data_IF_034218635815
#
_entry.id   IF_034218635815
#
_cell.length_a   1.000
_cell.length_b   1.000
_cell.length_c   1.000
_cell.angle_alpha   90.00
_cell.angle_beta   90.00
_cell.angle_gamma   90.00
#
_symmetry.space_group_name_H-M   'P 1'
#
loop_
_entity.id
_entity.type
_entity.pdbx_description
1 polymer ?
#
# COMPACT_ATOMS: atom_id res chain seq x y z
N UNK A 1 -30.12 -13.90 17.21
CA UNK A 1 -31.01 -14.97 17.30
C UNK A 1 -29.61 -15.76 16.11
N UNK A 2 -28.87 -16.25 17.12
CA UNK A 2 -27.65 -16.83 16.27
C UNK A 2 -28.13 -18.00 15.54
N UNK A 3 -27.54 -18.46 14.35
CA UNK A 3 -27.66 -18.91 13.51
C UNK A 3 -26.79 -20.78 13.83
N UNK A 4 -27.52 -21.56 13.61
CA UNK A 4 -27.21 -23.03 14.40
C UNK A 4 -25.59 -23.13 13.01
N UNK A 5 -24.64 -23.73 13.88
CA UNK A 5 -23.31 -23.95 13.34
C UNK A 5 -23.55 -24.70 12.22
N UNK A 6 -23.89 -25.66 12.18
CA UNK A 6 -24.38 -26.46 10.86
C UNK A 6 -24.83 -26.10 9.50
N UNK A 7 -25.53 -24.75 9.86
CA UNK A 7 -25.93 -23.88 8.28
C UNK A 7 -25.24 -24.00 7.46
N UNK A 8 -25.49 -23.78 6.06
CA UNK A 8 -24.72 -23.57 4.54
C UNK A 8 -24.45 -22.19 5.26
N UNK A 9 -25.23 -21.31 5.26
CA UNK A 9 -25.59 -19.76 5.69
C UNK A 9 -24.67 -19.60 6.94
N UNK A 10 -24.46 -19.90 8.25
CA UNK A 10 -22.95 -19.64 9.36
C UNK A 10 -21.73 -19.64 8.57
N UNK A 11 -21.39 -19.96 7.55
CA UNK A 11 -20.16 -19.99 6.88
C UNK A 11 -20.08 -18.99 5.62
N UNK A 12 -21.63 -17.95 5.29
CA UNK A 12 -21.81 -17.26 4.37
C UNK A 12 -21.67 -15.51 5.71
N UNK A 13 -21.66 -16.12 6.69
CA UNK A 13 -21.96 -14.67 7.69
C UNK A 13 -20.46 -14.35 8.89
N UNK A 14 -19.64 -15.08 7.64
CA UNK A 14 -17.76 -15.06 8.21
C UNK A 14 -17.53 -13.95 7.39
N UNK A 15 -18.25 -13.08 6.27
CA UNK A 15 -17.55 -12.02 5.79
C UNK A 15 -15.90 -11.26 6.58
N UNK A 16 -16.09 -11.35 7.68
CA UNK A 16 -14.96 -11.65 8.65
C UNK A 16 -13.41 -12.30 7.91
N UNK A 17 -13.95 -13.96 7.66
CA UNK A 17 -12.66 -14.52 7.24
C UNK A 17 -12.58 -14.19 5.95
N UNK A 18 -12.84 -13.47 4.94
CA UNK A 18 -12.49 -12.49 3.77
C UNK A 18 -11.77 -11.17 3.69
N UNK A 19 -11.24 -10.69 5.23
CA UNK A 19 -11.25 -9.90 5.04
C UNK A 19 -9.32 -9.37 4.22
N UNK A 20 -8.67 -10.45 4.36
CA UNK A 20 -7.30 -11.12 3.59
C UNK A 20 -7.85 -10.47 2.64
N UNK A 21 -8.76 -11.22 1.65
CA UNK A 21 -9.08 -11.19 0.21
C UNK A 21 -9.62 -9.92 -0.35
N UNK A 22 -9.67 -8.98 0.78
CA UNK A 22 -9.91 -7.42 0.18
C UNK A 22 -8.46 -6.53 -0.31
N UNK A 23 -7.38 -7.43 0.16
CA UNK A 23 -6.33 -6.70 -0.31
C UNK A 23 -5.78 -7.64 -1.63
N UNK A 24 -5.27 -7.17 -2.49
CA UNK A 24 -4.35 -7.75 -3.21
C UNK A 24 -3.25 -8.42 -2.76
N UNK A 25 -2.90 -9.69 -3.36
CA UNK A 25 -2.06 -10.58 -2.80
C UNK A 25 -0.58 -9.80 -3.13
N UNK A 26 0.29 -8.99 -3.67
CA UNK A 26 1.34 -7.80 -3.39
C UNK A 26 1.10 -7.07 -2.46
N UNK A 27 -0.07 -6.82 -2.01
CA UNK A 27 -0.24 -5.66 -1.37
C UNK A 27 -0.39 -6.64 0.41
N UNK A 28 -0.62 -7.58 0.31
CA UNK A 28 -0.57 -8.14 1.32
C UNK A 28 0.94 -8.81 2.05
N UNK A 29 1.95 -9.16 1.03
CA UNK A 29 2.97 -9.62 1.19
C UNK A 29 3.56 -8.34 1.53
N UNK A 30 3.98 -6.99 0.92
CA UNK A 30 4.74 -5.39 1.26
C UNK A 30 3.83 -5.71 3.50
N UNK A 31 2.64 -5.43 3.35
CA UNK A 31 2.29 -5.31 4.98
C UNK A 31 3.00 -6.26 5.41
N UNK A 32 2.77 -7.18 5.86
CA UNK A 32 3.45 -8.67 6.10
C UNK A 32 4.58 -8.08 6.41
N UNK A 33 5.24 -7.41 5.34
CA UNK A 33 6.97 -7.52 5.60
C UNK A 33 7.21 -6.35 6.58
N UNK A 34 6.27 -5.06 6.49
CA UNK A 34 6.18 -4.06 6.94
C UNK A 34 6.05 -4.54 8.32
N UNK A 35 5.03 -5.01 9.21
CA UNK A 35 4.52 -5.45 10.44
C UNK A 35 5.98 -6.04 10.87
N UNK A 36 6.23 -6.97 10.22
CA UNK A 36 7.46 -7.96 11.09
C UNK A 36 8.69 -7.19 11.16
N UNK A 37 8.88 -6.26 10.24
CA UNK A 37 9.93 -5.16 10.48
C UNK A 37 9.92 -4.16 11.65
N UNK A 38 8.51 -3.98 11.36
CA UNK A 38 8.03 -3.65 13.41
C UNK A 38 8.33 -3.67 14.34
N UNK A 39 7.68 -5.17 14.56
CA UNK A 39 7.67 -6.19 15.39
C UNK A 39 9.34 -6.51 16.05
N UNK A 40 9.58 -6.87 14.88
CA UNK A 40 11.53 -6.63 15.33
C UNK A 40 12.31 -5.24 15.65
N UNK A 41 11.82 -4.13 15.67
CA UNK A 41 12.02 -3.20 15.80
C UNK A 41 11.63 -3.20 17.61
N UNK A 42 10.14 -3.45 18.13
CA UNK A 42 9.65 -3.35 19.03
C UNK A 42 10.28 -4.20 19.96
N UNK A 43 10.53 -5.29 19.49
CA UNK A 43 11.47 -6.58 20.54
C UNK A 43 12.52 -5.68 20.75
N UNK A 44 13.61 -5.19 19.88
CA UNK A 44 14.86 -4.86 19.99
C UNK A 44 15.15 -3.55 21.18
N UNK A 45 13.60 -2.97 20.77
CA UNK A 45 13.38 -1.64 22.14
C UNK A 45 13.08 -2.35 23.61
N UNK A 46 12.47 -3.88 23.44
CA UNK A 46 12.28 -3.89 24.61
C UNK A 46 10.51 -3.57 25.28
N UNK A 47 9.84 -3.43 24.27
CA UNK A 47 8.30 -3.32 23.48
C UNK A 47 7.56 -4.56 23.36
N UNK A 48 6.69 -4.84 23.92
CA UNK A 48 5.32 -6.32 23.43
C UNK A 48 5.01 -5.88 22.19
N UNK A 49 5.20 -7.47 21.61
CA UNK A 49 4.60 -7.48 20.23
C UNK A 49 3.37 -6.50 19.67
N UNK A 50 3.61 -5.41 19.72
CA UNK A 50 2.29 -4.92 18.81
C UNK A 50 0.98 -5.24 18.23
N UNK A 51 1.73 -6.37 17.26
CA UNK A 51 0.74 -7.13 16.61
C UNK A 51 -0.55 -8.16 17.12
N UNK A 52 0.00 -8.38 18.32
CA UNK A 52 -0.49 -9.14 18.88
C UNK A 52 -1.43 -8.91 20.49
N UNK A 53 -1.11 -7.80 20.60
CA UNK A 53 -1.34 -6.88 22.10
C UNK A 53 -0.76 -5.45 22.09
N UNK A 54 -2.43 -4.77 22.56
CA UNK A 54 -1.91 -2.92 22.83
C UNK A 54 -1.34 -3.00 23.81
N UNK A 55 -0.97 -1.71 23.95
CA UNK A 55 0.07 -1.00 25.19
C UNK A 55 -0.14 0.16 25.07
N UNK A 56 0.01 0.78 25.76
CA UNK A 56 -0.47 2.16 26.56
C UNK A 56 0.81 3.79 25.29
N UNK A 57 1.66 3.28 25.39
CA UNK A 57 2.84 3.86 24.39
C UNK A 57 2.65 3.45 22.84
N UNK A 58 2.26 2.45 22.79
CA UNK A 58 2.04 1.92 21.08
C UNK A 58 1.64 3.29 20.09
N UNK A 59 1.10 4.05 20.54
CA UNK A 59 1.05 5.70 19.19
C UNK A 59 2.41 6.03 19.53
N UNK A 60 2.86 6.31 20.54
CA UNK A 60 4.25 6.73 20.51
C UNK A 60 5.37 5.85 19.70
N UNK A 61 5.27 4.79 20.30
CA UNK A 61 6.28 3.90 19.81
C UNK A 61 6.35 3.87 18.23
N UNK A 62 5.04 3.90 17.56
CA UNK A 62 4.73 3.74 16.44
C UNK A 62 5.32 5.48 15.91
N UNK A 63 5.21 6.20 16.15
CA UNK A 63 5.20 7.49 15.81
C UNK A 63 6.79 7.46 15.86
N UNK A 64 7.04 7.32 16.31
CA UNK A 64 9.23 7.00 16.73
C UNK A 64 9.47 6.72 15.47
N UNK A 65 9.14 5.06 15.07
CA UNK A 65 9.46 4.50 14.32
C UNK A 65 9.05 4.84 12.81
N UNK A 66 8.08 5.52 12.91
CA UNK A 66 7.51 6.50 11.51
C UNK A 66 8.64 7.32 11.12
N UNK A 67 9.06 8.15 11.90
CA UNK A 67 10.27 9.33 11.88
C UNK A 67 11.10 8.78 11.60
N UNK A 68 11.82 7.51 12.48
CA UNK A 68 12.85 7.03 12.16
C UNK A 68 12.78 6.56 10.44
N UNK A 69 11.80 5.66 10.01
CA UNK A 69 11.87 5.12 8.47
C UNK A 69 11.79 6.66 7.33
N UNK A 70 11.21 7.64 7.75
CA UNK A 70 10.95 9.42 7.32
C UNK A 70 12.43 9.71 7.28
N UNK A 71 13.59 9.87 8.15
CA UNK A 71 14.91 10.02 8.43
C UNK A 71 15.77 9.64 7.64
N UNK A 72 15.47 8.27 7.73
CA UNK A 72 16.84 6.96 6.97
C UNK A 72 16.51 6.95 6.01
N UNK A 73 15.19 6.91 5.37
CA UNK A 73 14.71 6.98 3.79
C UNK A 73 14.68 8.49 2.93
N UNK A 74 15.11 8.52 1.68
CA UNK A 74 14.70 9.47 0.82
C UNK A 74 13.65 9.69 0.47
N UNK A 75 12.63 8.71 0.68
CA UNK A 75 11.00 8.93 0.79
C UNK A 75 10.20 8.60 1.85
N UNK A 76 9.29 8.99 1.92
CA UNK A 76 8.38 9.12 3.24
C UNK A 76 7.49 7.47 2.76
N UNK A 77 7.85 7.19 1.50
CA UNK A 77 7.39 5.93 1.12
C UNK A 77 6.94 5.08 1.85
N UNK A 78 8.11 4.47 2.23
CA UNK A 78 8.15 3.27 3.70
C UNK A 78 7.12 3.71 5.19
N UNK A 79 7.53 4.85 5.32
CA UNK A 79 6.62 4.97 6.27
C UNK A 79 5.35 5.02 6.41
N UNK A 80 4.93 5.29 5.04
CA UNK A 80 3.31 5.75 4.80
C UNK A 80 2.87 3.69 4.53
N UNK A 81 3.24 3.07 3.72
CA UNK A 81 3.00 1.92 4.10
C UNK A 81 3.34 1.15 5.29
N UNK A 82 3.89 1.28 6.02
CA UNK A 82 3.66 0.80 7.57
C UNK A 82 2.35 1.03 8.28
N UNK A 83 2.39 2.50 8.04
CA UNK A 83 1.18 3.16 8.46
C UNK A 83 -0.19 2.63 8.08
N UNK A 84 -0.22 2.16 6.49
CA UNK A 84 -1.50 1.43 6.23
C UNK A 84 -1.44 0.16 6.49
N UNK A 85 -0.63 -0.28 7.01
CA UNK A 85 -0.75 -2.15 7.15
C UNK A 85 -0.67 -2.02 8.77
N UNK A 86 -0.41 -1.22 10.05
CA UNK A 86 -1.05 -1.18 11.27
C UNK A 86 -2.58 -0.55 11.12
N UNK A 87 -2.60 0.32 10.62
CA UNK A 87 -4.08 0.74 9.86
C UNK A 87 -4.84 -0.54 10.24
N UNK A 88 -4.52 -1.21 8.78
CA UNK A 88 -5.59 -2.46 8.35
C UNK A 88 -5.40 -3.29 9.18
N UNK A 89 -4.12 -3.71 9.79
CA UNK A 89 -4.04 -4.90 10.80
C UNK A 89 -5.08 -4.55 11.93
N UNK A 90 -5.35 -3.67 12.69
CA UNK A 90 -5.93 -2.97 13.78
C UNK A 90 -7.43 -2.77 12.79
N UNK A 91 -7.99 -3.21 12.14
CA UNK A 91 -9.40 -2.91 11.54
C UNK A 91 -9.75 -4.68 11.41
N UNK A 92 -8.93 -5.41 11.47
CA UNK A 92 -9.09 -7.03 11.68
C UNK A 92 -10.27 -7.30 12.33
N UNK A 93 -10.80 -8.31 11.99
CA UNK A 93 -11.78 -9.07 12.93
C UNK A 93 -11.42 -9.40 14.17
N UNK A 94 -10.21 -10.15 14.30
CA UNK A 94 -9.34 -10.12 15.47
C UNK A 94 -8.73 -9.76 16.57
N UNK A 95 -8.30 -8.28 15.62
CA UNK A 95 -8.59 -6.97 16.62
C UNK A 95 -9.29 -6.42 17.20
N UNK A 96 -10.72 -6.58 16.23
CA UNK A 96 -11.64 -5.79 17.02
C UNK A 96 -12.50 -6.55 18.02
N UNK A 97 -12.06 -7.85 18.21
CA UNK A 97 -12.67 -8.36 19.52
C UNK A 97 -12.26 -7.37 20.72
N UNK A 98 -13.32 -7.64 21.94
CA UNK A 98 -13.68 -7.16 23.18
C UNK A 98 -13.91 -5.48 22.80
N UNK A 99 -14.77 -5.25 21.64
CA UNK A 99 -15.32 -3.79 21.72
C UNK A 99 -14.20 -2.80 21.34
N UNK A 100 -13.22 -2.88 20.31
CA UNK A 100 -12.07 -2.33 20.13
C UNK A 100 -12.60 -1.04 19.10
N UNK A 101 -12.46 -0.44 19.02
CA UNK A 101 -13.13 1.28 18.08
C UNK A 101 -11.81 0.90 16.83
N UNK A 102 -12.83 0.92 15.67
CA UNK A 102 -11.90 1.13 14.38
C UNK A 102 -10.91 2.41 13.97
N UNK A 103 -11.96 3.68 14.80
CA UNK A 103 -11.85 4.79 14.47
C UNK A 103 -10.87 5.62 14.89
N UNK A 104 -10.86 5.46 16.58
CA UNK A 104 -9.99 5.75 17.37
C UNK A 104 -9.14 5.00 18.42
N UNK A 105 -8.34 5.78 18.88
CA UNK A 105 -7.65 4.96 20.07
C UNK A 105 -7.84 6.19 21.33
N UNK A 106 -8.15 4.78 22.16
CA UNK A 106 -8.95 5.71 23.83
C UNK A 106 -7.87 4.76 24.87
N UNK A 107 -7.33 5.22 25.45
CA UNK A 107 -6.73 4.50 26.72
C UNK A 107 -7.91 4.99 28.29
N UNK A 108 -8.37 3.72 28.38
CA UNK A 108 -9.58 3.67 28.96
C UNK A 108 -8.97 3.70 30.49
N UNK A 109 -9.72 3.88 31.54
CA UNK A 109 -9.41 3.37 32.79
C UNK A 109 -10.27 2.85 33.57
N UNK A 110 -10.26 1.50 33.59
CA UNK A 110 -11.17 0.57 34.08
C UNK A 110 -11.94 1.34 35.62
N UNK A 111 -12.99 0.16 36.52
CA UNK A 111 -13.43 1.05 37.42
C UNK A 111 -12.30 0.26 38.82
N UNK A 112 -10.84 -0.08 38.29
CA UNK A 112 -10.13 -1.50 39.41
C UNK A 112 -8.88 -0.01 39.19
N UNK A 113 -8.93 0.94 38.38
CA UNK A 113 -7.86 1.73 38.29
C UNK A 113 -6.89 1.53 37.20
N UNK A 114 -7.28 0.58 36.38
CA UNK A 114 -6.14 -0.42 35.64
C UNK A 114 -6.29 0.62 34.04
N UNK A 115 -5.49 0.67 33.42
CA UNK A 115 -5.34 1.38 32.21
C UNK A 115 -4.87 0.34 31.09
N UNK A 116 -6.45 0.31 30.40
CA UNK A 116 -6.57 -0.59 29.22
C UNK A 116 -6.49 0.27 27.94
N UNK A 117 -5.50 0.09 26.60
CA UNK A 117 -5.21 1.00 25.65
C UNK A 117 -6.58 0.27 24.78
N UNK A 118 -7.42 0.88 24.12
CA UNK A 118 -8.28 0.53 22.86
C UNK A 118 -8.26 1.14 21.78
N UNK A 119 -8.51 0.17 21.09
CA UNK A 119 -9.04 0.64 19.53
C UNK A 119 -7.56 0.89 18.28
N UNK A 120 -7.93 1.75 17.43
CA UNK A 120 -6.95 2.00 16.47
C UNK A 120 -5.74 2.86 16.77
N UNK A 121 -4.39 2.59 17.31
CA UNK A 121 -3.40 3.62 17.68
C UNK A 121 -3.05 4.49 16.58
N UNK A 122 -3.04 3.76 15.16
CA UNK A 122 -2.63 4.92 14.14
C UNK A 122 -3.78 5.73 14.16
N UNK A 123 -5.01 5.88 14.80
CA UNK A 123 -5.70 6.67 14.92
C UNK A 123 -6.07 8.46 15.62
N UNK A 124 -5.03 7.85 16.95
CA UNK A 124 -4.35 8.56 17.88
C UNK A 124 -3.87 9.98 17.05
N UNK A 125 -4.29 11.07 17.66
CA UNK A 125 -3.96 12.34 17.76
C UNK A 125 -2.29 12.45 17.31
N UNK A 126 -1.75 11.88 18.89
CA UNK A 126 0.38 12.18 18.31
C UNK A 126 0.33 11.67 16.62
N UNK A 127 0.05 10.59 16.03
CA UNK A 127 0.37 9.97 14.91
C UNK A 127 -0.01 11.48 13.83
N UNK A 128 -1.12 11.64 14.07
CA UNK A 128 -1.74 12.56 13.04
C UNK A 128 -0.85 14.09 13.01
N UNK A 129 -0.62 14.12 14.12
CA UNK A 129 0.28 15.07 14.27
C UNK A 129 1.44 15.63 13.43
N UNK A 130 2.27 14.24 13.93
CA UNK A 130 3.61 13.50 13.58
C UNK A 130 3.74 13.64 12.01
N UNK A 131 2.60 12.90 11.79
CA UNK A 131 2.74 12.91 9.82
C UNK A 131 1.73 14.34 8.76
N UNK A 132 1.03 15.10 9.99
CA UNK A 132 1.25 16.20 9.53
C UNK A 132 2.51 17.00 9.27
N UNK A 133 3.36 17.27 10.40
CA UNK A 133 4.72 17.36 10.37
C UNK A 133 5.91 17.19 9.00
N UNK A 134 5.79 15.35 9.13
CA UNK A 134 6.75 15.19 8.68
C UNK A 134 6.37 15.44 6.76
N UNK A 135 5.05 15.60 6.49
CA UNK A 135 4.64 15.79 5.28
C UNK A 135 4.38 17.66 4.69
N UNK A 136 4.87 18.75 5.61
CA UNK A 136 5.13 20.12 6.14
C UNK A 136 7.06 20.01 5.42
N UNK A 137 7.47 19.42 6.59
CA UNK A 137 9.09 19.52 6.11
C UNK A 137 9.61 19.09 4.97
N UNK A 138 9.02 17.90 4.24
CA UNK A 138 9.15 17.30 3.13
C UNK A 138 8.85 18.22 2.20
N UNK A 139 7.50 18.79 1.81
CA UNK A 139 7.29 20.03 1.06
C UNK A 139 8.17 21.36 0.64
N UNK A 140 8.55 21.52 2.55
CA UNK A 140 9.50 22.62 2.11
C UNK A 140 11.30 21.69 1.67
N UNK A 141 11.42 20.69 1.68
CA UNK A 141 13.16 20.75 1.45
C UNK A 141 12.70 19.85 0.13
N UNK A 142 11.86 19.63 -1.11
CA UNK A 142 11.60 18.73 -2.39
C UNK A 142 10.21 19.25 -3.59
N UNK A 143 11.17 20.16 -4.20
CA UNK A 143 10.78 19.77 -5.79
C UNK A 143 9.86 18.33 -6.07
N UNK A 144 9.33 17.96 -6.30
CA UNK A 144 9.24 16.39 -6.69
C UNK A 144 9.51 15.83 -7.85
N UNK A 145 10.95 15.25 -7.52
CA UNK A 145 11.28 14.64 -8.62
C UNK A 145 10.93 13.40 -9.34
N UNK A 146 9.58 14.07 -10.24
CA UNK A 146 8.45 13.11 -11.08
C UNK A 146 9.84 12.48 -12.25
N UNK A 147 9.36 11.37 -12.76
CA UNK A 147 10.32 10.59 -14.03
C UNK A 147 9.72 11.75 -14.96
N UNK A 148 10.44 12.16 -15.47
CA UNK A 148 10.19 13.31 -16.68
C UNK A 148 9.28 12.29 -17.29
N UNK A 149 8.09 12.94 -17.83
CA UNK A 149 7.24 11.97 -19.03
C UNK A 149 8.24 12.30 -20.39
N UNK A 150 8.06 10.73 -20.55
CA UNK A 150 8.35 10.75 -21.91
C UNK A 150 8.06 11.94 -22.95
N UNK A 151 8.78 12.64 -23.70
CA UNK A 151 8.38 13.17 -25.02
C UNK A 151 8.50 12.59 -25.87
N UNK A 152 7.74 13.15 -26.83
CA UNK A 152 7.50 12.81 -28.06
C UNK A 152 8.96 12.78 -28.94
N UNK A 153 10.08 13.56 -29.02
CA UNK A 153 11.54 13.81 -29.63
C UNK A 153 12.14 12.46 -28.68
N UNK A 154 11.75 12.06 -27.48
CA UNK A 154 12.47 11.24 -26.46
C UNK A 154 11.53 9.12 -27.49
N UNK A 155 10.68 9.46 -27.68
CA UNK A 155 10.05 8.13 -28.23
C UNK A 155 10.46 8.41 -29.97
N UNK A 156 10.40 9.04 -30.29
CA UNK A 156 10.96 8.93 -31.73
C UNK A 156 12.76 9.12 -31.91
N UNK A 157 13.46 8.83 -30.43
CA UNK A 157 14.98 8.66 -30.93
C UNK A 157 15.44 7.66 -29.88
N UNK A 158 14.18 7.07 -29.55
CA UNK A 158 14.26 5.52 -29.20
C UNK A 158 13.68 4.59 -30.36
N UNK A 159 12.59 4.62 -31.12
CA UNK A 159 12.59 4.06 -32.29
C UNK A 159 13.32 4.12 -33.20
N UNK A 160 13.99 5.71 -33.60
CA UNK A 160 14.57 5.21 -34.50
C UNK A 160 16.31 4.25 -34.39
N UNK A 161 16.74 4.57 -32.76
CA UNK A 161 17.58 3.81 -32.08
C UNK A 161 17.29 2.38 -32.78
N UNK A 162 16.21 1.37 -31.97
CA UNK A 162 15.58 0.39 -32.38
C UNK A 162 15.72 0.00 -33.59
N UNK A 163 15.68 1.02 -34.68
CA UNK A 163 15.61 0.60 -36.06
C UNK A 163 16.97 0.34 -36.57
N UNK A 164 18.29 0.69 -36.41
CA UNK A 164 19.58 0.86 -36.42
C UNK A 164 19.97 -0.25 -36.12
N UNK A 165 19.85 -0.74 -34.44
CA UNK A 165 20.52 -1.64 -33.27
C UNK A 165 20.79 -2.82 -34.19
N UNK A 166 21.72 -3.40 -34.02
CA UNK A 166 22.44 -4.78 -34.54
C UNK A 166 21.98 -6.07 -33.45
N UNK A 167 22.04 -5.03 -32.10
CA UNK A 167 21.93 -6.30 -30.69
C UNK A 167 20.89 -6.96 -30.95
N UNK A 168 19.34 -5.81 -31.44
CA UNK A 168 18.26 -6.43 -31.00
C UNK A 168 17.72 -7.34 -32.54
N UNK A 169 17.66 -8.55 -32.49
CA UNK A 169 16.73 -9.83 -33.37
C UNK A 169 15.51 -7.97 -33.92
N UNK A 170 15.00 -8.69 -35.08
CA UNK A 170 14.14 -7.89 -35.93
C UNK A 170 12.65 -7.88 -35.23
N UNK A 171 12.43 -8.84 -34.93
CA UNK A 171 11.03 -9.22 -33.89
C UNK A 171 10.78 -8.56 -32.71
N UNK A 172 12.22 -8.49 -31.76
CA UNK A 172 12.48 -7.80 -30.59
C UNK A 172 12.15 -6.05 -30.67
N UNK A 173 12.70 -5.78 -31.96
CA UNK A 173 13.37 -3.98 -32.46
C UNK A 173 11.49 -3.42 -32.52
N UNK A 174 10.99 -4.52 -33.39
CA UNK A 174 9.63 -4.47 -33.56
C UNK A 174 8.61 -4.34 -32.24
N UNK A 175 8.73 -4.71 -31.42
CA UNK A 175 7.91 -5.26 -30.58
C UNK A 175 8.08 -4.45 -29.24
N UNK A 176 8.92 -4.26 -28.91
CA UNK A 176 9.67 -2.85 -27.74
C UNK A 176 9.51 -1.57 -28.56
N UNK A 177 9.58 -1.33 -29.67
CA UNK A 177 8.78 -0.24 -30.67
C UNK A 177 7.38 -0.23 -30.39
N UNK A 178 6.49 -0.85 -30.59
CA UNK A 178 5.33 -1.08 -30.64
C UNK A 178 4.72 -0.99 -29.08
N UNK A 179 5.12 -1.60 -27.99
CA UNK A 179 5.09 -1.30 -26.93
C UNK A 179 5.01 -0.12 -26.51
N UNK A 180 6.59 0.11 -26.61
CA UNK A 180 6.78 1.74 -26.37
C UNK A 180 5.93 3.04 -27.01
N UNK A 181 5.08 2.90 -28.31
CA UNK A 181 4.35 3.62 -28.56
C UNK A 181 3.32 3.46 -28.41
N UNK A 182 2.32 2.24 -28.01
CA UNK A 182 1.29 2.15 -26.91
C UNK A 182 1.28 2.37 -25.78
N UNK A 183 2.04 2.68 -24.91
CA UNK A 183 2.21 3.18 -23.76
C UNK A 183 2.22 4.82 -23.98
N UNK A 184 2.86 5.08 -24.97
CA UNK A 184 2.84 6.30 -25.17
C UNK A 184 1.49 7.54 -25.52
N UNK A 185 1.27 6.66 -26.58
CA UNK A 185 -0.21 7.46 -27.20
C UNK A 185 -1.59 6.56 -26.28
N UNK A 186 -1.49 5.60 -26.10
CA UNK A 186 -2.58 5.07 -25.41
C UNK A 186 -2.36 5.39 -23.77
N UNK A 187 -1.53 6.19 -23.46
CA UNK A 187 -0.97 7.14 -22.13
C UNK A 187 -1.58 5.35 -20.79
N UNK A 188 -1.20 4.17 -21.92
CA UNK A 188 -1.43 3.13 -20.48
C UNK A 188 0.09 2.83 -19.66
N UNK A 189 -0.68 2.32 -18.57
CA UNK A 189 0.61 1.68 -18.09
C UNK A 189 1.32 0.58 -18.87
N UNK A 190 2.44 0.06 -18.23
CA UNK A 190 3.29 -0.90 -19.10
C UNK A 190 2.60 -2.43 -18.69
N UNK A 191 2.17 -2.91 -17.45
CA UNK A 191 1.46 -3.77 -16.70
C UNK A 191 0.24 -3.61 -17.73
N UNK A 192 -0.52 -2.58 -18.51
CA UNK A 192 -2.09 -2.44 -19.19
C UNK A 192 -1.82 -3.18 -20.83
N UNK A 193 -0.38 -2.46 -21.07
CA UNK A 193 -0.30 -3.04 -22.57
C UNK A 193 0.58 -4.56 -22.74
N UNK A 194 1.36 -4.98 -21.40
CA UNK A 194 2.33 -6.61 -21.51
C UNK A 194 0.89 -7.32 -21.13
N UNK A 195 -0.24 -6.87 -20.94
CA UNK A 195 -1.11 -8.06 -20.64
C UNK A 195 -2.42 -7.95 -21.91
N UNK A 196 -2.22 -6.92 -22.87
CA UNK A 196 -2.95 -6.81 -23.48
C UNK A 196 -3.44 -8.20 -24.83
N UNK A 197 -4.00 -8.40 -24.97
CA UNK A 197 -4.89 -9.98 -26.11
C UNK A 197 -5.10 -8.97 -27.17
N UNK A 198 -4.47 -9.94 -28.18
CA UNK A 198 -4.93 -9.94 -29.52
C UNK A 198 -6.70 -9.21 -29.40
N UNK A 199 -7.69 -9.95 -28.90
CA UNK A 199 -8.81 -9.39 -28.84
C UNK A 199 -9.40 -8.00 -28.19
N UNK A 200 -8.74 -7.40 -27.46
CA UNK A 200 -8.83 -5.94 -27.35
C UNK A 200 -8.84 -4.78 -27.77
N UNK A 201 -7.74 -5.24 -29.49
CA UNK A 201 -7.66 -4.56 -30.53
C UNK A 201 -8.65 -4.58 -31.58
N UNK A 202 -8.98 -3.12 -31.66
CA UNK A 202 -10.51 -3.38 -32.52
C UNK A 202 -9.81 -1.88 -33.27
N UNK A 203 -10.66 -2.41 -34.79
CA UNK A 203 -9.90 -1.03 -35.91
C UNK A 203 -11.53 -1.24 -36.40
N UNK A 204 -11.79 0.41 -35.93
CA UNK A 204 -13.09 1.17 -36.54
C UNK A 204 -12.77 1.62 -37.42
N UNK A 205 -12.72 0.37 -38.57
CA UNK A 205 -12.52 1.26 -39.84
C UNK A 205 -14.61 0.77 -40.72
N UNK A 206 -14.94 1.78 -40.87
CA UNK A 206 -15.99 2.42 -41.28
C UNK A 206 -16.00 2.23 -42.62
N UNK A 207 -16.64 1.93 -43.33
CA UNK A 207 -16.80 2.10 -45.17
C UNK A 207 -17.37 3.15 -45.11
N UNK A 208 -16.17 4.08 -45.96
CA UNK A 208 -16.87 5.41 -46.67
C UNK A 208 -18.07 5.20 -47.64
N UNK A 209 -19.08 5.23 -46.80
CA UNK A 209 -20.43 5.40 -47.69
C UNK A 209 -20.00 6.16 -49.29
#
# INVERSE_FOLDING_TARGET
>A
MDLPATSRLHNETHAAKFADQRLEARTRVDYTGNLRRFVEFCKQEGYPNPIQQRFVELPGVIAAYINRLATTNSSQWPAKKLRAALSWHYTRPEMLVGGHLYDRWVVETTADGQVVPCGNPVRSAAITQILAGLSKAKRRERTPKRASPMSLSMLSKLIAFLQDDTMFNKTMRLWVSAVCSLCFYGMCRINEVLLMKKGDIQLGLQRKS
#
